data_IF_694308806891
#
_entry.id   IF_694308806891
#
_cell.length_a   1.000
_cell.length_b   1.000
_cell.length_c   1.000
_cell.angle_alpha   90.00
_cell.angle_beta   90.00
_cell.angle_gamma   90.00
#
_symmetry.space_group_name_H-M   'P 1'
#
loop_
_entity.id
_entity.type
_entity.pdbx_description
1 polymer ?
#
# COMPACT_ATOMS: atom_id res chain seq x y z
N UNK A 1 -5.58 16.68 -12.11
CA UNK A 1 -3.89 16.57 -12.82
C UNK A 1 -3.89 15.03 -13.00
N UNK A 2 -2.87 14.51 -13.61
CA UNK A 2 -1.98 13.72 -14.57
C UNK A 2 -1.28 13.31 -13.77
N UNK A 3 -1.10 12.09 -13.24
CA UNK A 3 -0.02 11.32 -12.28
C UNK A 3 1.23 11.00 -12.73
N UNK A 4 0.99 10.56 -14.02
CA UNK A 4 2.09 10.31 -15.50
C UNK A 4 1.96 11.66 -16.10
N UNK A 5 3.75 11.33 -16.00
CA UNK A 5 4.99 12.70 -17.47
C UNK A 5 4.84 12.15 -18.37
N UNK A 6 5.57 12.85 -19.03
CA UNK A 6 5.67 12.90 -20.85
C UNK A 6 6.34 11.75 -20.89
N UNK A 7 7.78 11.15 -20.08
CA UNK A 7 8.54 9.93 -20.27
C UNK A 7 7.97 8.50 -19.73
N UNK A 8 6.39 8.67 -19.92
CA UNK A 8 5.50 7.00 -19.25
C UNK A 8 5.88 6.89 -17.92
N UNK A 9 6.51 8.04 -17.15
CA UNK A 9 6.67 7.72 -15.74
C UNK A 9 5.98 8.24 -14.80
N UNK A 10 5.62 8.01 -13.91
CA UNK A 10 5.27 9.10 -12.69
C UNK A 10 5.49 10.17 -12.52
N UNK A 11 5.30 11.27 -12.13
CA UNK A 11 5.44 12.85 -11.72
C UNK A 11 5.65 12.65 -10.08
N UNK A 12 6.41 12.42 -9.88
CA UNK A 12 6.67 12.39 -7.45
C UNK A 12 6.05 13.66 -7.09
N UNK A 13 6.17 14.00 -7.52
CA UNK A 13 5.89 15.90 -6.73
C UNK A 13 3.87 15.72 -6.86
N UNK A 14 3.05 14.82 -8.12
CA UNK A 14 1.87 14.40 -7.60
C UNK A 14 1.56 12.88 -7.32
N UNK A 15 2.76 12.45 -6.46
CA UNK A 15 1.97 11.23 -6.03
C UNK A 15 1.91 11.37 -4.47
N UNK A 16 0.94 10.64 -3.60
CA UNK A 16 0.82 10.63 -2.27
C UNK A 16 2.60 10.47 -1.36
N UNK A 17 2.41 11.13 -0.81
CA UNK A 17 3.54 11.34 0.20
C UNK A 17 4.30 9.38 0.29
N UNK A 18 3.88 8.93 0.43
CA UNK A 18 4.44 7.11 0.63
C UNK A 18 4.87 6.57 -0.46
N UNK A 19 4.36 6.92 -1.29
CA UNK A 19 4.68 6.94 -3.10
C UNK A 19 5.78 7.48 -3.68
N UNK A 20 6.39 8.83 -3.36
CA UNK A 20 7.48 9.64 -3.36
C UNK A 20 8.42 9.19 -2.50
N UNK A 21 8.52 7.83 -1.90
CA UNK A 21 9.71 7.71 -1.25
C UNK A 21 9.72 6.05 -1.41
N UNK A 22 8.56 5.35 -2.54
CA UNK A 22 8.78 4.01 -3.11
C UNK A 22 9.80 4.11 -4.31
N UNK A 23 10.35 2.79 -4.52
CA UNK A 23 10.80 2.68 -5.76
C UNK A 23 9.93 3.27 -7.25
N UNK A 24 10.68 2.86 -8.32
CA UNK A 24 10.05 3.96 -9.39
C UNK A 24 8.82 2.81 -10.08
N UNK A 25 8.59 1.51 -9.88
CA UNK A 25 7.67 0.76 -10.15
C UNK A 25 6.77 0.64 -9.33
N UNK A 26 6.84 0.82 -7.85
CA UNK A 26 5.84 1.11 -7.01
C UNK A 26 5.05 2.37 -7.88
N UNK A 27 5.36 3.67 -7.86
CA UNK A 27 5.22 4.94 -8.76
C UNK A 27 4.46 5.02 -9.52
N UNK A 28 4.77 4.30 -10.66
CA UNK A 28 4.62 4.28 -12.49
C UNK A 28 3.42 3.00 -12.10
N UNK A 29 3.06 2.26 -11.45
CA UNK A 29 1.55 1.47 -11.06
C UNK A 29 1.08 1.75 -10.27
N UNK A 30 1.41 3.02 -9.50
CA UNK A 30 0.04 3.80 -8.88
C UNK A 30 -0.82 5.11 -10.29
N UNK A 31 0.21 5.64 -10.51
CA UNK A 31 0.29 6.76 -11.27
C UNK A 31 -0.41 6.57 -12.76
N UNK A 32 -0.04 5.33 -13.43
CA UNK A 32 -0.43 4.53 -15.21
C UNK A 32 -1.71 3.79 -14.39
N UNK A 33 -2.32 3.24 -13.02
CA UNK A 33 -3.40 2.97 -13.00
C UNK A 33 -4.09 3.81 -12.61
N UNK A 34 -4.27 5.23 -11.72
CA UNK A 34 -4.63 6.37 -11.62
C UNK A 34 -5.41 7.47 -12.68
N UNK A 35 -4.41 7.41 -13.98
CA UNK A 35 -4.89 8.08 -14.82
C UNK A 35 -5.89 7.59 -15.84
N UNK A 36 -5.32 6.05 -15.89
CA UNK A 36 -6.25 5.00 -16.57
C UNK A 36 -8.05 4.96 -15.77
N UNK A 37 -7.92 4.97 -14.43
CA UNK A 37 -8.83 5.24 -13.55
C UNK A 37 -9.76 6.69 -13.87
N UNK A 38 -9.34 7.49 -14.33
CA UNK A 38 -9.42 8.61 -14.00
C UNK A 38 -10.25 8.70 -15.37
N UNK A 39 -9.82 8.53 -16.62
CA UNK A 39 -10.59 8.47 -17.66
C UNK A 39 -12.30 7.47 -17.36
N UNK A 40 -11.70 6.06 -16.85
CA UNK A 40 -12.63 5.51 -17.17
C UNK A 40 -14.26 5.64 -15.79
N UNK A 41 -13.62 6.76 -15.05
CA UNK A 41 -14.57 6.75 -14.30
C UNK A 41 -14.89 8.55 -14.18
N UNK A 42 -15.25 9.36 -15.52
CA UNK A 42 -15.77 10.50 -15.96
C UNK A 42 -14.55 11.73 -14.45
N UNK A 43 -13.76 10.96 -14.42
CA UNK A 43 -12.75 12.16 -13.74
C UNK A 43 -13.21 11.98 -12.02
N UNK A 44 -13.63 11.02 -11.80
CA UNK A 44 -13.54 10.54 -10.11
C UNK A 44 -12.68 10.50 -9.59
N UNK A 45 -11.78 11.41 -9.13
CA UNK A 45 -10.58 11.45 -8.37
C UNK A 45 -10.37 10.09 -7.31
N UNK A 46 -11.45 10.17 -6.58
CA UNK A 46 -11.98 9.37 -5.50
C UNK A 46 -11.42 7.69 -5.86
N UNK A 47 -12.52 7.43 -7.17
CA UNK A 47 -12.33 6.11 -7.74
C UNK A 47 -11.37 6.09 -8.36
N UNK A 48 -10.56 6.90 -9.09
CA UNK A 48 -9.25 6.67 -9.57
C UNK A 48 -8.41 6.21 -8.23
N UNK A 49 -8.33 7.31 -7.22
CA UNK A 49 -7.32 6.72 -6.10
C UNK A 49 -7.76 5.33 -5.96
N UNK A 50 -9.02 5.18 -5.64
CA UNK A 50 -9.38 3.67 -4.90
C UNK A 50 -8.65 2.79 -5.86
N UNK A 51 -8.88 2.55 -6.99
CA UNK A 51 -8.21 1.63 -7.71
C UNK A 51 -6.94 1.34 -7.98
N UNK A 52 -5.94 2.76 -8.17
CA UNK A 52 -4.45 3.01 -7.99
C UNK A 52 -3.79 2.34 -6.96
N UNK A 53 -4.40 2.71 -5.75
CA UNK A 53 -4.35 1.45 -4.62
C UNK A 53 -4.63 0.27 -4.60
N UNK A 54 -5.44 0.05 -5.40
CA UNK A 54 -6.13 -1.85 -5.60
C UNK A 54 -4.58 -2.26 -6.51
N UNK A 55 -4.60 -1.88 -7.45
CA UNK A 55 -3.32 -2.52 -8.38
C UNK A 55 -1.91 -2.38 -7.30
N UNK A 56 -1.75 -1.16 -7.03
CA UNK A 56 -0.65 -1.03 -6.21
C UNK A 56 -0.33 -2.56 -5.38
N UNK A 57 -1.34 -2.12 -4.40
CA UNK A 57 -1.55 -3.88 -3.19
C UNK A 57 -1.76 -4.97 -3.39
N UNK A 58 -2.08 -5.39 -4.98
CA UNK A 58 -1.67 -6.65 -5.24
C UNK A 58 -0.58 -7.26 -5.71
N UNK A 59 0.81 -6.14 -5.84
CA UNK A 59 1.91 -6.42 -5.70
C UNK A 59 3.09 -5.73 -5.24
N UNK A 60 2.41 -4.57 -4.18
CA UNK A 60 2.82 -3.69 -3.24
C UNK A 60 2.60 -4.27 -1.69
N UNK A 61 3.26 -4.21 -0.70
CA UNK A 61 2.91 -3.52 0.71
C UNK A 61 3.74 -2.56 1.34
N UNK A 62 2.86 -1.83 2.19
CA UNK A 62 3.04 -0.85 2.57
C UNK A 62 4.31 -1.05 4.43
N UNK A 63 5.55 -0.77 3.82
CA UNK A 63 6.38 -1.11 5.21
C UNK A 63 7.24 0.42 5.60
N UNK A 64 6.77 1.09 6.59
CA UNK A 64 7.07 1.91 7.45
C UNK A 64 6.60 3.09 6.76
N UNK A 65 7.55 3.50 5.72
CA UNK A 65 6.57 5.26 5.25
C UNK A 65 6.48 4.84 3.80
N UNK A 66 7.08 3.83 2.99
CA UNK A 66 7.00 3.12 1.76
C UNK A 66 6.22 2.44 1.32
N UNK A 67 6.73 1.73 -0.13
CA UNK A 67 5.56 0.97 -0.54
C UNK A 67 7.14 -0.25 -1.28
N UNK A 68 7.00 -1.34 -0.90
CA UNK A 68 7.82 -2.29 -0.98
C UNK A 68 7.03 -3.56 -1.78
N UNK A 69 7.99 -4.63 -2.77
CA UNK A 69 7.43 -5.30 -3.64
C UNK A 69 7.23 -6.82 -2.80
N UNK A 70 5.89 -6.96 -3.16
CA UNK A 70 5.49 -8.26 -2.42
C UNK A 70 5.92 -9.63 -2.82
N UNK A 71 6.76 -10.71 -1.89
CA UNK A 71 7.39 -11.71 -2.24
C UNK A 71 6.56 -12.15 -3.43
N UNK A 72 4.89 -12.76 -3.24
CA UNK A 72 3.70 -13.05 -3.97
C UNK A 72 2.31 -12.01 -4.19
N UNK A 73 2.19 -11.86 -5.74
CA UNK A 73 1.48 -10.98 -5.76
C UNK A 73 0.15 -11.85 -5.59
N UNK A 74 -1.24 -11.09 -4.93
CA UNK A 74 -2.59 -11.27 -4.46
C UNK A 74 -3.16 -10.19 -4.02
N UNK A 75 -4.47 -10.57 -3.30
CA UNK A 75 -5.15 -9.61 -2.43
C UNK A 75 -4.16 -9.64 -0.97
N UNK A 76 -4.05 -8.29 -0.58
CA UNK A 76 -3.35 -7.80 0.75
C UNK A 76 -4.10 -8.03 1.78
N UNK A 77 -5.65 -8.14 2.13
CA UNK A 77 -6.42 -8.64 3.11
C UNK A 77 -7.67 -9.20 2.28
N UNK A 78 -8.57 -10.26 2.98
CA UNK A 78 -9.52 -10.72 2.79
C UNK A 78 -10.58 -9.42 1.96
N UNK A 79 -10.58 -8.06 2.75
CA UNK A 79 -11.26 -7.60 1.54
C UNK A 79 -11.12 -7.37 0.45
N UNK A 80 -10.02 -7.20 -0.38
CA UNK A 80 -9.65 -7.17 -1.52
C UNK A 80 -9.65 -8.31 -1.91
N UNK A 81 -9.71 -9.55 -1.70
CA UNK A 81 -10.12 -10.72 -1.77
C UNK A 81 -11.45 -10.56 -2.02
N UNK A 82 -12.27 -10.06 -1.33
CA UNK A 82 -13.96 -10.42 -1.21
C UNK A 82 -14.39 -9.50 -2.22
N UNK A 83 -13.75 -8.23 -2.00
CA UNK A 83 -14.10 -6.92 -3.04
C UNK A 83 -15.45 -6.05 -2.43
N UNK A 84 -16.29 -5.23 -3.00
CA UNK A 84 -16.77 -4.15 -2.85
C UNK A 84 -17.93 -4.59 -1.63
N UNK A 85 -18.28 -5.77 -1.75
CA UNK A 85 -19.42 -6.78 -0.75
C UNK A 85 -18.91 -7.14 0.38
N UNK A 86 -17.71 -6.73 0.81
CA UNK A 86 -16.81 -7.40 1.97
C UNK A 86 -17.09 -6.38 2.88
N UNK A 87 -17.67 -6.47 4.04
CA UNK A 87 -17.71 -6.26 5.80
C UNK A 87 -16.17 -6.42 6.26
N UNK A 88 -15.40 -7.58 5.84
CA UNK A 88 -14.17 -7.40 6.48
C UNK A 88 -12.78 -5.90 6.73
N UNK A 89 -12.52 -5.77 7.60
CA UNK A 89 -11.72 -4.57 7.60
C UNK A 89 -10.34 -4.58 7.08
N UNK A 90 -10.01 -3.28 6.20
CA UNK A 90 -8.90 -2.82 5.47
C UNK A 90 -7.31 -3.39 6.42
N UNK A 91 -6.32 -3.92 6.09
CA UNK A 91 -4.80 -3.94 6.59
C UNK A 91 -4.05 -2.56 6.52
N UNK A 92 -4.73 -1.11 5.84
CA UNK A 92 -4.05 -0.29 5.64
C UNK A 92 -3.39 -0.75 4.50
N UNK A 93 -2.81 -1.52 3.39
CA UNK A 93 -1.53 -1.47 3.09
C UNK A 93 -0.42 -2.77 3.45
N UNK A 94 -0.62 -3.26 4.58
CA UNK A 94 -0.10 -4.48 5.41
C UNK A 94 -0.31 -5.44 4.24
N UNK A 95 0.48 -6.55 4.15
CA UNK A 95 0.00 -7.88 3.13
C UNK A 95 -0.52 -9.07 4.31
N UNK A 96 -1.91 -8.51 5.03
CA UNK A 96 -2.13 -9.88 5.59
C UNK A 96 -2.67 -10.86 5.66
N UNK A 97 -2.24 -10.88 4.32
CA UNK A 97 -2.65 -12.68 3.47
C UNK A 97 -0.89 -12.86 3.37
N UNK A 98 0.21 -12.17 3.96
CA UNK A 98 0.99 -12.78 3.99
C UNK A 98 1.63 -13.90 5.15
N UNK A 99 2.74 -14.73 5.17
CA UNK A 99 2.90 -15.64 6.68
C UNK A 99 3.11 -14.68 7.65
N UNK A 100 2.95 -15.39 9.23
CA UNK A 100 2.86 -15.06 10.10
C UNK A 100 4.69 -14.79 10.26
N UNK A 101 5.63 -15.58 9.56
CA UNK A 101 6.86 -15.11 9.46
C UNK A 101 7.40 -13.79 8.89
N UNK A 102 6.50 -13.83 7.56
CA UNK A 102 7.18 -12.35 6.86
C UNK A 102 6.64 -11.32 7.30
N UNK A 103 5.79 -11.22 8.08
CA UNK A 103 4.84 -10.11 9.34
C UNK A 103 5.90 -9.87 10.39
N UNK A 104 6.40 -10.91 11.49
CA UNK A 104 7.39 -11.08 11.71
C UNK A 104 8.80 -10.55 11.73
N UNK A 105 8.90 -10.85 10.85
CA UNK A 105 10.54 -9.74 10.00
C UNK A 105 10.22 -8.41 9.65
N UNK A 106 8.86 -8.04 8.40
CA UNK A 106 8.64 -6.67 8.83
C UNK A 106 8.56 -5.48 10.10
N UNK A 107 7.80 -6.65 11.01
CA UNK A 107 7.50 -6.04 12.43
C UNK A 107 8.96 -5.91 13.35
N UNK A 108 10.17 -6.54 12.94
CA UNK A 108 11.39 -6.53 13.31
C UNK A 108 12.38 -5.46 13.06
N UNK A 109 12.41 -4.92 11.59
CA UNK A 109 12.59 -3.98 10.59
C UNK A 109 12.01 -2.82 10.95
N UNK A 110 10.58 -2.81 11.74
CA UNK A 110 10.01 -1.78 12.05
C UNK A 110 10.22 -1.29 13.87
N UNK A 111 10.82 -2.24 14.11
CA UNK A 111 11.40 -2.42 15.60
C UNK A 111 10.11 -1.98 16.49
N UNK A 112 9.09 -3.12 16.18
CA UNK A 112 7.85 -3.09 16.92
C UNK A 112 8.13 -3.64 17.72
N UNK A 113 7.69 -3.80 18.92
CA UNK A 113 7.52 -3.65 20.35
C UNK A 113 7.02 -4.82 21.14
N UNK A 114 7.28 -5.94 21.34
CA UNK A 114 6.68 -7.34 21.52
C UNK A 114 6.38 -8.04 20.76
N UNK A 115 6.77 -7.57 18.90
CA UNK A 115 6.61 -8.63 18.19
C UNK A 115 6.43 -9.78 18.21
N UNK A 116 7.82 -10.47 19.16
CA UNK A 116 7.78 -11.92 19.09
C UNK A 116 6.31 -12.75 20.01
N UNK A 117 6.09 -12.08 20.60
CA UNK A 117 4.77 -12.86 21.10
C UNK A 117 3.24 -12.43 20.33
N UNK A 118 3.05 -11.95 19.19
CA UNK A 118 2.26 -11.66 18.88
C UNK A 118 1.51 -13.03 17.70
N UNK A 119 0.31 -13.21 18.07
CA UNK A 119 0.01 -14.16 16.56
C UNK A 119 -0.34 -13.17 15.08
N UNK A 120 -0.97 -13.97 14.01
CA UNK A 120 -0.95 -12.86 12.36
C UNK A 120 -1.28 -11.71 12.60
N UNK A 121 -2.69 -11.78 13.28
CA UNK A 121 -3.54 -10.92 13.23
C UNK A 121 -2.98 -9.32 13.98
N UNK A 122 -2.27 -9.59 15.47
CA UNK A 122 -1.49 -8.90 15.86
C UNK A 122 -0.43 -8.53 15.39
N UNK A 123 0.01 -8.79 14.53
CA UNK A 123 1.38 -8.22 13.60
C UNK A 123 0.87 -7.44 12.40
N UNK A 124 -0.16 -7.58 12.27
CA UNK A 124 -0.97 -6.93 11.26
C UNK A 124 -1.34 -5.98 11.99
N UNK A 125 -1.79 -5.85 12.93
CA UNK A 125 -2.39 -4.62 13.20
C UNK A 125 -1.09 -3.30 13.72
N UNK A 126 -0.08 -4.15 14.24
CA UNK A 126 0.98 -3.53 15.03
C UNK A 126 1.78 -2.82 13.71
N UNK A 127 1.71 -3.57 12.58
CA UNK A 127 2.52 -3.02 11.42
C UNK A 127 1.73 -1.71 10.77
N UNK A 128 0.60 -1.88 10.97
CA UNK A 128 -0.04 -1.15 10.16
C UNK A 128 -0.33 0.27 11.16
N UNK A 129 -0.36 0.09 12.53
CA UNK A 129 0.17 1.59 13.80
C UNK A 129 1.32 1.78 13.50
N UNK A 130 2.41 1.19 13.32
CA UNK A 130 4.16 1.25 13.03
C UNK A 130 4.28 2.50 11.24
N UNK A 131 3.66 1.75 9.99
CA UNK A 131 3.26 2.27 9.18
C UNK A 131 2.70 3.73 9.33
N UNK A 132 1.96 3.94 10.16
CA UNK A 132 0.82 5.15 9.84
C UNK A 132 1.57 6.01 10.58
N UNK A 133 2.51 5.53 11.62
CA UNK A 133 3.60 6.56 12.39
C UNK A 133 4.36 6.97 11.33
N UNK A 134 5.31 5.98 11.01
CA UNK A 134 6.59 6.36 10.10
C UNK A 134 5.89 7.04 9.21
N UNK A 135 4.33 7.30 8.76
CA UNK A 135 4.14 8.06 7.82
C UNK A 135 3.65 9.46 8.15
N UNK A 136 3.44 9.34 8.86
CA UNK A 136 3.31 10.79 9.80
C UNK A 136 4.54 11.31 10.30
N UNK A 137 5.72 10.61 10.67
CA UNK A 137 7.03 11.08 11.02
C UNK A 137 7.66 11.45 9.49
N UNK A 138 7.44 11.02 8.64
CA UNK A 138 8.17 11.66 6.90
C UNK A 138 7.53 12.96 6.60
N UNK A 139 6.40 13.06 7.29
CA UNK A 139 5.66 14.51 7.12
C UNK A 139 6.08 15.83 7.56
N UNK A 140 6.66 15.61 8.72
CA UNK A 140 7.35 16.40 9.62
C UNK A 140 8.80 16.98 9.42
#
# INVERSE_FOLDING_TARGET
MPKTGKNDHARKDELPSTLQRSEQKAQDTFAKTYDSALESYDNDEGRAARAAYASLKHSYEKVGDHWEPKEKRGPSDKRAEEGIQSSEPTAGGVNASASKEHLYKLAKELDVKGRSKMDKDELVKALQKANDSATRKARK
#
